data_IF_808329700649
#
_entry.id   IF_808329700649
#
_cell.length_a   1.000
_cell.length_b   1.000
_cell.length_c   1.000
_cell.angle_alpha   90.00
_cell.angle_beta   90.00
_cell.angle_gamma   90.00
#
_symmetry.space_group_name_H-M   'P 1'
#
loop_
_entity.id
_entity.type
_entity.pdbx_description
1 polymer ?
#
# COMPACT_ATOMS: atom_id res chain seq x y z
N UNK A 1 4.53 -2.66 -8.70
CA UNK A 1 6.11 -3.10 -9.36
C UNK A 1 6.47 -1.91 -9.22
N UNK A 2 7.35 -1.39 -8.96
CA UNK A 2 8.25 -0.01 -8.80
C UNK A 2 9.39 0.21 -10.28
N UNK A 3 9.39 -0.40 -10.88
CA UNK A 3 9.67 -0.78 -11.89
C UNK A 3 8.97 -0.66 -13.49
N UNK A 4 7.96 -0.08 -12.98
CA UNK A 4 6.97 0.23 -14.44
C UNK A 4 6.43 1.36 -13.92
N UNK A 5 6.87 2.44 -15.13
CA UNK A 5 6.08 3.78 -14.94
C UNK A 5 4.93 4.17 -15.70
N UNK A 6 3.86 4.80 -14.60
CA UNK A 6 2.87 5.27 -15.29
C UNK A 6 2.62 6.53 -15.39
N UNK A 7 2.15 7.18 -16.26
CA UNK A 7 2.05 8.72 -17.04
C UNK A 7 0.76 9.21 -17.15
N UNK A 8 0.27 9.51 -16.41
CA UNK A 8 -1.25 10.35 -16.76
C UNK A 8 -1.10 11.54 -17.60
N UNK A 9 -1.67 11.70 -18.58
CA UNK A 9 -0.98 13.33 -19.36
C UNK A 9 0.24 13.45 -18.80
N UNK A 10 1.25 12.68 -18.98
CA UNK A 10 2.68 12.98 -18.83
C UNK A 10 3.16 13.11 -16.92
N UNK A 11 2.07 13.39 -15.67
CA UNK A 11 2.56 13.22 -14.73
C UNK A 11 2.82 12.09 -14.35
N UNK A 12 3.51 11.41 -13.53
CA UNK A 12 4.18 10.32 -12.67
C UNK A 12 3.10 10.08 -11.99
N UNK A 13 2.13 8.98 -12.01
CA UNK A 13 0.98 8.68 -10.71
C UNK A 13 1.86 7.82 -9.95
N UNK A 14 2.64 7.92 -9.54
CA UNK A 14 3.64 7.43 -8.56
C UNK A 14 3.17 8.01 -6.82
N UNK A 15 3.53 7.32 -5.64
CA UNK A 15 3.35 7.80 -4.66
C UNK A 15 4.63 8.35 -4.24
N UNK A 16 4.41 9.70 -3.73
CA UNK A 16 5.79 10.74 -3.97
C UNK A 16 6.92 10.26 -2.53
N UNK A 17 6.71 9.47 -1.45
CA UNK A 17 7.42 9.01 -0.62
C UNK A 17 8.21 7.55 -1.21
N UNK A 18 6.72 6.69 -1.35
CA UNK A 18 7.36 5.31 -1.59
C UNK A 18 7.79 4.52 -2.49
N UNK A 19 7.49 5.95 -3.68
CA UNK A 19 7.21 5.33 -4.86
C UNK A 19 7.11 4.46 -5.54
N UNK A 20 5.96 4.14 -5.50
CA UNK A 20 4.94 3.12 -5.80
C UNK A 20 3.48 3.75 -6.34
N UNK A 21 3.22 2.74 -7.56
CA UNK A 21 2.05 3.37 -8.63
C UNK A 21 0.74 2.43 -7.38
N UNK A 22 -0.02 3.49 -7.26
CA UNK A 22 -1.40 3.46 -6.45
C UNK A 22 -2.46 3.26 -7.39
N UNK A 23 -2.25 2.36 -8.37
CA UNK A 23 -3.19 1.62 -8.73
C UNK A 23 -3.98 2.55 -9.54
N UNK A 24 -5.66 2.06 -9.35
CA UNK A 24 -6.93 4.04 -9.70
C UNK A 24 -6.96 4.61 -9.31
N UNK A 25 -6.08 4.49 -7.81
CA UNK A 25 -6.38 5.40 -6.59
C UNK A 25 -6.81 6.57 -7.02
N UNK A 26 -5.80 7.49 -8.33
CA UNK A 26 -6.07 8.89 -8.94
C UNK A 26 -5.82 8.95 -10.41
N UNK A 27 -5.69 7.24 -10.80
CA UNK A 27 -5.71 7.26 -12.67
C UNK A 27 -6.86 7.83 -13.19
N UNK A 28 -6.82 8.04 -14.26
CA UNK A 28 -8.03 8.34 -15.13
C UNK A 28 -9.48 7.84 -15.26
N UNK A 29 -9.84 8.65 -15.31
CA UNK A 29 -11.85 8.12 -15.50
C UNK A 29 -11.83 7.31 -16.53
N UNK A 30 -12.69 5.96 -16.84
CA UNK A 30 -12.60 5.12 -17.55
C UNK A 30 -13.50 6.10 -18.71
N UNK A 31 -13.78 7.06 -18.58
CA UNK A 31 -15.06 7.76 -19.57
C UNK A 31 -14.07 8.75 -19.90
N UNK A 32 -12.90 9.39 -19.51
CA UNK A 32 -11.97 10.19 -19.94
C UNK A 32 -11.01 9.95 -20.92
N UNK A 33 -10.66 8.52 -20.55
CA UNK A 33 -9.09 7.85 -21.22
C UNK A 33 -9.69 8.25 -22.97
N UNK A 34 -8.27 8.27 -23.60
CA UNK A 34 -8.45 8.84 -25.04
C UNK A 34 -7.56 7.36 -25.78
N UNK A 35 -6.58 7.28 -25.49
CA UNK A 35 -5.92 6.42 -25.53
C UNK A 35 -4.52 5.62 -24.51
N UNK A 36 -4.16 4.80 -24.36
CA UNK A 36 -3.50 4.22 -23.53
C UNK A 36 -2.12 3.22 -24.21
N UNK A 37 -0.84 4.09 -24.41
CA UNK A 37 0.27 3.48 -24.95
C UNK A 37 0.66 2.49 -23.97
N UNK A 38 1.77 1.54 -24.06
CA UNK A 38 2.57 0.50 -23.63
C UNK A 38 4.01 0.27 -24.32
N UNK A 39 5.01 1.26 -23.64
CA UNK A 39 6.49 1.26 -24.22
C UNK A 39 6.87 0.07 -23.54
N UNK A 40 7.27 -1.21 -23.73
CA UNK A 40 7.86 -2.13 -23.15
C UNK A 40 9.37 -1.79 -23.50
N UNK A 41 10.40 -1.96 -22.42
CA UNK A 41 11.87 -2.19 -21.92
C UNK A 41 12.06 -1.13 -21.43
N UNK A 42 13.54 -1.18 -21.06
CA UNK A 42 13.63 0.49 -20.58
C UNK A 42 13.87 1.09 -21.27
N UNK A 43 13.42 2.55 -20.54
CA UNK A 43 13.34 3.49 -21.08
C UNK A 43 13.68 4.90 -19.78
N UNK A 44 14.86 4.48 -19.00
CA UNK A 44 15.02 5.28 -18.42
C UNK A 44 15.81 6.60 -18.16
N UNK A 45 16.23 6.05 -19.70
CA UNK A 45 17.43 7.59 -20.13
C UNK A 45 16.31 8.85 -20.77
N UNK A 46 15.35 8.26 -20.89
CA UNK A 46 14.40 9.48 -21.20
C UNK A 46 13.66 9.48 -20.34
N UNK A 47 12.97 8.83 -19.32
CA UNK A 47 11.51 9.20 -18.85
C UNK A 47 12.33 8.95 -17.28
N UNK A 48 13.55 8.98 -16.72
CA UNK A 48 14.00 8.43 -15.41
C UNK A 48 13.84 7.44 -14.91
N UNK A 49 13.80 7.25 -13.39
CA UNK A 49 13.34 6.37 -12.37
C UNK A 49 11.81 5.49 -12.85
N UNK A 50 12.40 4.31 -12.40
CA UNK A 50 11.03 3.32 -12.48
C UNK A 50 10.80 3.20 -13.99
N UNK A 51 11.45 3.54 -15.02
CA UNK A 51 11.07 3.08 -16.52
C UNK A 51 12.19 1.75 -16.87
N UNK A 52 11.91 0.79 -15.88
CA UNK A 52 13.40 -0.29 -16.10
C UNK A 52 12.49 -1.40 -17.03
N UNK A 53 11.29 -2.08 -16.99
CA UNK A 53 10.24 -2.78 -17.56
C UNK A 53 9.70 -2.42 -18.31
N UNK A 54 9.10 -0.84 -18.02
CA UNK A 54 8.24 -0.56 -19.35
C UNK A 54 7.38 1.15 -19.22
N UNK A 55 6.81 1.45 -19.68
CA UNK A 55 6.07 2.97 -19.46
C UNK A 55 4.51 3.07 -19.91
N UNK A 56 3.43 2.97 -19.13
CA UNK A 56 2.32 3.22 -19.88
C UNK A 56 1.90 4.67 -19.84
N UNK A 57 1.03 5.01 -21.09
CA UNK A 57 1.16 6.65 -21.48
C UNK A 57 -0.32 6.26 -21.32
N UNK A 58 -1.20 7.19 -20.28
CA UNK A 58 -2.71 7.20 -20.52
C UNK A 58 -3.23 9.01 -20.78
N UNK A 59 -3.41 8.94 -21.97
CA UNK A 59 -3.68 10.57 -22.50
C UNK A 59 -5.41 10.81 -22.08
N UNK A 60 -5.60 12.10 -21.89
CA UNK A 60 -7.26 12.13 -21.46
C UNK A 60 -7.98 12.71 -22.79
N UNK A 61 -9.04 12.96 -22.48
CA UNK A 61 -10.11 13.19 -23.80
C UNK A 61 -10.05 14.65 -24.01
N UNK A 62 -9.98 15.28 -24.88
CA UNK A 62 -9.32 16.81 -25.31
C UNK A 62 -11.24 17.51 -25.12
N UNK A 63 -11.36 18.08 -24.23
CA UNK A 63 -12.77 18.50 -24.14
C UNK A 63 -13.58 19.72 -25.18
N UNK A 64 -12.12 19.97 -26.00
CA UNK A 64 -12.38 20.58 -27.34
C UNK A 64 -13.22 19.53 -28.43
N UNK A 65 -13.13 18.21 -28.70
CA UNK A 65 -13.08 17.13 -29.47
C UNK A 65 -13.65 16.21 -28.77
N UNK A 66 -13.93 15.88 -27.51
CA UNK A 66 -14.92 15.11 -27.34
C UNK A 66 -16.06 16.09 -26.03
N UNK A 67 -17.08 16.78 -26.23
CA UNK A 67 -18.11 17.35 -25.55
C UNK A 67 -18.89 16.56 -25.00
N UNK A 68 -20.08 16.80 -23.92
CA UNK A 68 -20.61 16.40 -23.41
C UNK A 68 -21.19 15.95 -22.37
N UNK A 69 -22.01 15.19 -21.98
CA UNK A 69 -21.89 14.65 -20.74
C UNK A 69 -21.71 12.83 -20.94
N UNK A 70 -21.43 12.30 -20.27
CA UNK A 70 -21.26 10.53 -20.22
C UNK A 70 -21.31 10.33 -18.73
N UNK A 71 -22.06 8.90 -18.03
CA UNK A 71 -21.89 8.25 -17.45
C UNK A 71 -22.41 6.62 -17.20
N UNK A 72 -21.45 6.12 -15.97
CA UNK A 72 -21.82 4.53 -15.67
C UNK A 72 -22.27 4.58 -14.64
N UNK A 73 -23.18 3.52 -14.25
CA UNK A 73 -23.10 2.96 -12.89
C UNK A 73 -23.09 1.11 -13.14
N UNK A 74 -22.01 0.55 -12.67
CA UNK A 74 -21.99 -0.59 -12.44
C UNK A 74 -22.34 -0.90 -11.25
N UNK A 75 -23.13 -2.10 -11.15
CA UNK A 75 -23.52 -3.48 -9.64
C UNK A 75 -23.05 -4.61 -10.01
N UNK A 76 -21.98 -5.00 -9.68
CA UNK A 76 -21.46 -6.57 -9.45
C UNK A 76 -21.51 -7.66 -7.99
N UNK A 77 -21.35 -8.22 -7.93
CA UNK A 77 -20.71 -9.47 -6.83
C UNK A 77 -19.25 -9.79 -7.40
N UNK A 78 -18.31 -9.79 -6.22
CA UNK A 78 -17.42 -10.57 -6.01
C UNK A 78 -17.59 -11.52 -5.17
N UNK A 79 -17.42 -12.67 -5.12
CA UNK A 79 -17.54 -14.27 -4.54
C UNK A 79 -15.86 -14.34 -4.29
N UNK A 80 -15.77 -15.19 -3.32
CA UNK A 80 -14.34 -15.74 -2.69
C UNK A 80 -14.58 -16.25 -1.53
N UNK A 81 -13.52 -17.24 -1.08
CA UNK A 81 -13.78 -18.58 -0.21
C UNK A 81 -13.72 -17.64 1.25
N UNK A 82 -12.92 -16.73 1.39
CA UNK A 82 -12.71 -16.60 2.54
C UNK A 82 -14.14 -15.53 2.79
N UNK A 83 -14.06 -14.51 1.88
CA UNK A 83 -14.65 -13.53 2.35
C UNK A 83 -16.33 -13.52 1.96
N UNK A 84 -16.56 -14.70 1.59
CA UNK A 84 -18.18 -14.86 0.89
C UNK A 84 -18.25 -14.02 -0.42
N UNK A 85 -19.87 -14.15 -0.72
CA UNK A 85 -20.05 -12.68 -1.35
C UNK A 85 -20.45 -11.58 -1.22
N UNK A 86 -19.94 -10.51 -1.59
CA UNK A 86 -19.89 -8.85 -1.46
C UNK A 86 -19.86 -8.07 -2.66
N UNK A 87 -20.86 -7.14 -2.24
CA UNK A 87 -21.45 -6.56 -3.25
C UNK A 87 -20.02 -5.08 -4.03
N UNK A 88 -20.53 -4.70 -5.00
CA UNK A 88 -19.42 -4.17 -6.06
C UNK A 88 -20.07 -2.86 -6.45
N UNK A 89 -20.05 -1.56 -6.34
CA UNK A 89 -20.48 -0.79 -6.73
C UNK A 89 -19.31 0.39 -7.39
N UNK A 90 -19.75 0.74 -8.85
CA UNK A 90 -18.86 1.48 -9.52
C UNK A 90 -19.42 3.01 -10.21
N UNK A 91 -19.25 3.39 -9.88
CA UNK A 91 -20.06 5.16 -11.11
C UNK A 91 -18.89 5.54 -11.33
N UNK A 92 -19.07 6.33 -12.31
CA UNK A 92 -18.26 7.41 -13.13
C UNK A 92 -19.45 8.65 -13.78
N UNK A 93 -19.28 9.75 -13.97
CA UNK A 93 -19.28 11.24 -14.47
C UNK A 93 -18.23 11.41 -15.34
N UNK A 94 -18.92 12.10 -16.37
CA UNK A 94 -17.88 13.15 -17.17
C UNK A 94 -18.47 14.29 -18.07
N UNK A 95 -17.96 14.93 -17.64
CA UNK A 95 -18.78 16.27 -18.50
C UNK A 95 -17.56 17.06 -18.75
N UNK A 96 -17.65 18.09 -20.06
CA UNK A 96 -16.52 18.42 -21.20
C UNK A 96 -17.68 19.29 -21.93
N UNK A 97 -17.38 20.44 -22.38
CA UNK A 97 -17.72 21.97 -23.10
C UNK A 97 -16.59 22.58 -23.87
N UNK A 98 -16.69 22.65 -24.42
CA UNK A 98 -16.01 24.10 -25.39
C UNK A 98 -16.93 25.45 -25.35
N UNK A 99 -16.54 26.01 -24.33
CA UNK A 99 -17.38 27.53 -24.80
C UNK A 99 -17.29 28.38 -25.49
N UNK A 100 -16.04 28.18 -26.15
CA UNK A 100 -15.63 28.91 -27.41
C UNK A 100 -14.64 28.30 -28.30
N UNK A 101 -14.09 28.22 -29.48
CA UNK A 101 -13.03 28.01 -29.82
C UNK A 101 -11.99 27.87 -29.44
N UNK A 102 -11.76 29.01 -28.65
CA UNK A 102 -10.54 29.37 -27.55
C UNK A 102 -10.55 28.47 -26.09
N UNK A 103 -11.71 28.31 -25.54
CA UNK A 103 -11.17 27.84 -24.51
C UNK A 103 -12.80 26.97 -23.99
N UNK A 104 -12.01 25.76 -23.67
CA UNK A 104 -12.81 24.36 -23.11
C UNK A 104 -12.44 24.39 -21.58
N UNK A 105 -13.49 23.38 -21.09
CA UNK A 105 -13.68 22.53 -20.11
C UNK A 105 -13.74 21.35 -19.91
N UNK A 106 -13.56 20.64 -18.95
CA UNK A 106 -14.02 19.38 -18.63
C UNK A 106 -13.91 18.80 -17.20
N UNK A 107 -14.67 18.32 -16.25
CA UNK A 107 -14.43 17.37 -14.84
C UNK A 107 -14.70 16.24 -15.20
N UNK A 108 -14.32 15.39 -14.64
CA UNK A 108 -14.44 13.64 -14.11
C UNK A 108 -15.39 13.75 -12.64
N UNK A 109 -16.02 12.93 -12.13
CA UNK A 109 -16.08 12.42 -11.12
C UNK A 109 -16.13 10.72 -10.96
N UNK A 110 -15.53 10.01 -10.16
CA UNK A 110 -16.08 8.65 -9.96
C UNK A 110 -15.93 8.34 -8.54
N UNK A 111 -16.72 7.18 -8.45
CA UNK A 111 -16.78 6.32 -6.80
C UNK A 111 -16.78 4.87 -6.98
N UNK A 112 -16.00 4.18 -6.33
CA UNK A 112 -15.95 2.86 -6.29
C UNK A 112 -16.13 2.45 -4.98
N UNK A 113 -17.10 1.63 -4.83
CA UNK A 113 -16.81 0.68 -3.22
C UNK A 113 -16.89 -1.05 -3.18
N UNK A 114 -16.45 -1.79 -2.87
CA UNK A 114 -16.32 -3.14 -2.58
C UNK A 114 -15.91 -3.43 -1.72
N UNK A 115 -15.66 -4.80 -1.26
CA UNK A 115 -14.69 -5.60 -0.72
C UNK A 115 -13.55 -6.31 -1.23
N UNK A 116 -12.14 -5.90 -0.39
CA UNK A 116 -10.98 -6.45 -0.74
C UNK A 116 -10.72 -7.62 -1.04
N UNK A 117 -9.74 -8.17 -1.74
CA UNK A 117 -9.50 -9.67 -1.72
C UNK A 117 -9.21 -10.13 0.03
N UNK A 118 -9.14 -10.62 0.09
CA UNK A 118 -8.58 -11.71 1.66
C UNK A 118 -7.80 -12.37 0.93
N UNK A 119 -6.50 -11.89 2.01
CA UNK A 119 -5.41 -13.08 1.67
C UNK A 119 -5.47 -14.22 3.10
N UNK A 120 -5.66 -15.08 2.45
CA UNK A 120 -5.92 -16.73 3.26
C UNK A 120 -5.01 -17.83 3.49
N UNK A 121 -4.04 -18.02 2.70
CA UNK A 121 -3.09 -19.07 2.60
C UNK A 121 -2.16 -18.58 3.61
N UNK A 122 -2.19 -19.97 4.95
CA UNK A 122 -1.62 -19.55 6.13
C UNK A 122 -0.60 -20.68 5.97
N UNK A 123 -0.11 -20.94 4.33
CA UNK A 123 1.20 -21.83 4.44
C UNK A 123 2.06 -21.29 5.36
N UNK A 124 2.93 -22.36 6.18
CA UNK A 124 4.31 -22.42 6.89
C UNK A 124 5.46 -21.74 5.96
N UNK A 125 5.93 -20.62 6.35
CA UNK A 125 7.14 -20.17 5.20
C UNK A 125 8.39 -20.68 5.94
N UNK A 126 8.14 -21.65 7.00
CA UNK A 126 9.67 -21.88 7.79
C UNK A 126 9.82 -23.56 7.22
N UNK A 127 8.36 -24.07 7.29
CA UNK A 127 8.97 -25.10 6.69
C UNK A 127 8.06 -25.91 5.33
N UNK A 128 9.22 -25.30 4.10
CA UNK A 128 8.74 -25.84 2.60
C UNK A 128 7.51 -25.86 2.33
N UNK A 129 6.71 -24.74 2.86
CA UNK A 129 5.57 -24.04 2.59
C UNK A 129 4.46 -24.99 2.90
N UNK A 130 4.65 -26.28 3.98
CA UNK A 130 3.38 -26.90 4.32
C UNK A 130 1.85 -26.33 5.12
N UNK A 131 1.17 -26.35 4.63
CA UNK A 131 0.02 -25.82 5.98
C UNK A 131 0.03 -26.31 7.43
N UNK A 132 1.07 -26.30 8.05
CA UNK A 132 1.15 -27.31 9.39
C UNK A 132 1.37 -26.11 10.11
N UNK A 133 0.16 -26.36 11.65
CA UNK A 133 0.37 -25.29 12.43
C UNK A 133 0.89 -25.96 13.70
N UNK A 134 1.10 -27.27 13.13
CA UNK A 134 1.91 -28.06 14.63
C UNK A 134 3.56 -28.27 14.71
N UNK A 135 4.28 -26.99 13.55
CA UNK A 135 5.41 -26.63 13.88
C UNK A 135 5.32 -25.58 15.25
N UNK A 136 5.96 -25.68 16.32
CA UNK A 136 6.41 -24.95 16.93
C UNK A 136 6.23 -23.54 16.84
N UNK A 137 7.35 -23.55 15.63
CA UNK A 137 7.98 -22.21 15.22
C UNK A 137 7.58 -21.74 13.88
N UNK A 138 6.22 -22.03 13.73
CA UNK A 138 5.13 -21.69 12.58
C UNK A 138 4.87 -19.96 12.22
N UNK A 139 5.72 -20.09 10.92
CA UNK A 139 5.12 -18.49 10.39
C UNK A 139 4.23 -18.92 8.99
N UNK A 140 2.75 -18.01 9.61
CA UNK A 140 1.96 -18.29 8.67
C UNK A 140 2.46 -17.26 7.14
N UNK A 141 2.35 -17.47 5.59
CA UNK A 141 2.07 -16.75 5.09
C UNK A 141 1.26 -15.54 5.03
N UNK A 142 0.02 -15.22 5.32
CA UNK A 142 -1.24 -14.44 5.63
C UNK A 142 -1.31 -14.64 7.08
N UNK A 143 -0.36 -14.56 8.06
CA UNK A 143 -1.11 -14.42 9.82
C UNK A 143 0.41 -13.57 9.79
N UNK A 144 -0.44 -12.57 10.87
CA UNK A 144 0.76 -11.40 11.24
C UNK A 144 0.92 -11.64 12.94
N UNK A 145 2.06 -11.24 13.28
CA UNK A 145 2.45 -11.81 15.20
C UNK A 145 3.13 -12.66 15.25
N UNK A 146 2.95 -13.95 14.34
CA UNK A 146 3.21 -15.47 14.62
C UNK A 146 5.48 -15.21 14.19
N UNK A 147 5.58 -14.25 13.47
CA UNK A 147 6.82 -14.03 12.76
C UNK A 147 7.83 -13.87 14.54
N UNK A 148 7.58 -13.88 15.29
CA UNK A 148 7.72 -13.08 16.39
C UNK A 148 8.20 -14.36 17.30
N UNK A 149 9.61 -14.79 16.75
CA UNK A 149 10.03 -15.98 17.82
C UNK A 149 11.53 -16.02 18.42
N UNK A 150 11.98 -16.83 19.15
CA UNK A 150 12.79 -17.28 19.68
C UNK A 150 13.41 -18.57 20.24
N UNK A 151 14.42 -18.52 20.37
CA UNK A 151 15.16 -20.22 20.49
C UNK A 151 14.27 -20.30 22.11
N UNK A 152 13.98 -21.45 22.48
CA UNK A 152 13.21 -22.16 23.40
C UNK A 152 14.10 -22.30 24.66
N UNK A 153 15.50 -23.09 23.96
CA UNK A 153 16.35 -23.16 25.31
C UNK A 153 17.06 -21.74 25.86
N UNK A 154 17.60 -20.79 24.98
CA UNK A 154 17.84 -19.82 25.19
C UNK A 154 16.63 -18.88 26.48
N UNK A 155 15.82 -18.99 25.89
CA UNK A 155 14.53 -18.31 27.12
C UNK A 155 14.81 -19.21 28.56
N UNK A 156 15.02 -20.43 28.20
CA UNK A 156 15.76 -21.41 29.41
C UNK A 156 16.28 -21.02 30.25
N UNK A 157 17.94 -21.03 29.59
CA UNK A 157 18.75 -20.31 30.33
C UNK A 157 18.76 -19.11 30.90
N UNK A 158 17.82 -17.54 30.10
CA UNK A 158 17.55 -16.45 31.52
C UNK A 158 16.34 -17.27 32.27
N UNK A 159 15.47 -17.91 32.41
CA UNK A 159 14.78 -18.54 33.39
C UNK A 159 15.62 -19.03 34.54
N UNK A 160 16.34 -20.37 34.08
CA UNK A 160 17.41 -20.64 35.20
C UNK A 160 18.34 -19.39 36.42
N UNK A 161 19.13 -18.42 35.07
CA UNK A 161 19.93 -17.61 35.44
C UNK A 161 19.29 -16.45 36.47
N UNK A 162 17.48 -16.29 36.56
CA UNK A 162 16.38 -15.28 36.92
C UNK A 162 16.51 -16.32 38.11
N UNK A 163 16.48 -17.49 38.37
CA UNK A 163 16.01 -18.78 39.76
C UNK A 163 14.64 -19.09 39.16
N UNK A 164 13.64 -18.77 38.19
CA UNK A 164 12.82 -19.18 38.18
C UNK A 164 13.04 -20.85 37.54
N UNK A 165 13.11 -21.49 37.20
CA UNK A 165 13.55 -23.31 37.25
C UNK A 165 14.81 -23.15 37.62
N UNK A 166 14.57 -24.60 37.79
CA UNK A 166 16.51 -25.44 38.21
C UNK A 166 16.91 -25.43 36.86
N UNK A 167 18.83 -25.08 37.21
CA UNK A 167 19.65 -25.12 35.89
C UNK A 167 19.45 -26.70 35.24
N UNK A 168 19.26 -27.61 35.77
CA UNK A 168 19.07 -29.02 35.30
C UNK A 168 17.71 -28.85 34.09
N UNK A 169 16.74 -28.44 34.34
CA UNK A 169 15.62 -28.34 33.87
C UNK A 169 15.35 -27.49 32.30
N UNK A 170 16.88 -26.83 31.77
CA UNK A 170 17.15 -26.01 30.76
C UNK A 170 16.98 -27.34 29.52
N UNK A 171 17.52 -28.62 30.17
CA UNK A 171 17.92 -29.85 29.09
C UNK A 171 17.06 -30.47 28.88
N UNK A 172 15.58 -30.06 29.47
CA UNK A 172 14.75 -30.23 28.46
C UNK A 172 14.07 -29.65 27.83
N UNK A 173 14.55 -28.18 27.41
CA UNK A 173 13.98 -27.53 26.65
C UNK A 173 14.56 -27.64 25.19
N UNK A 174 13.96 -27.62 23.54
CA UNK A 174 14.60 -27.91 23.07
C UNK A 174 15.08 -26.50 22.19
N UNK A 175 16.14 -27.28 21.60
CA UNK A 175 17.01 -26.47 21.13
C UNK A 175 16.67 -25.75 19.59
N UNK A 176 15.64 -24.77 19.48
CA UNK A 176 14.85 -24.45 18.25
C UNK A 176 14.25 -23.31 18.67
N UNK A 177 13.52 -22.52 17.82
CA UNK A 177 12.82 -21.58 17.95
C UNK A 177 11.25 -22.03 18.15
N UNK A 178 10.17 -21.32 19.04
CA UNK A 178 8.94 -21.08 18.91
C UNK A 178 8.58 -19.60 19.01
N UNK A 179 7.54 -19.92 18.16
CA UNK A 179 6.77 -18.84 17.54
C UNK A 179 5.64 -18.37 18.05
N UNK A 180 5.07 -16.43 18.47
CA UNK A 180 3.78 -16.46 19.43
C UNK A 180 2.63 -16.71 18.52
N UNK A 181 1.75 -16.64 18.91
CA UNK A 181 0.58 -17.20 18.09
C UNK A 181 -0.27 -15.67 17.39
N UNK A 182 -0.10 -15.65 15.69
CA UNK A 182 -0.42 -14.82 15.30
C UNK A 182 -2.46 -14.70 15.07
N UNK A 183 -2.74 -13.24 14.03
CA UNK A 183 -3.66 -12.63 13.84
C UNK A 183 -4.18 -12.83 12.11
N UNK A 184 -5.19 -13.48 11.57
CA UNK A 184 -5.54 -13.37 10.45
C UNK A 184 -5.47 -12.01 9.64
N UNK A 185 -5.28 -11.99 8.52
CA UNK A 185 -5.55 -10.24 7.87
C UNK A 185 -7.13 -9.72 7.49
N UNK A 186 -7.94 -10.68 7.97
CA UNK A 186 -9.21 -10.26 8.25
C UNK A 186 -9.48 -9.91 9.94
N UNK A 187 -8.49 -10.36 10.63
CA UNK A 187 -9.04 -9.54 12.26
C UNK A 187 -8.00 -8.27 12.27
N UNK A 188 -7.28 -8.35 11.28
CA UNK A 188 -6.17 -6.78 11.74
C UNK A 188 -7.28 -5.74 10.80
N UNK A 189 -7.92 -5.84 9.59
CA UNK A 189 -8.53 -4.91 8.54
C UNK A 189 -9.82 -5.06 8.48
N UNK A 190 -10.64 -4.14 7.64
CA UNK A 190 -12.03 -4.47 7.61
C UNK A 190 -12.31 -4.51 5.74
N UNK A 191 -11.27 -4.64 5.19
CA UNK A 191 -11.35 -4.94 3.52
C UNK A 191 -12.05 -4.24 2.76
N UNK A 192 -12.88 -2.96 3.22
CA UNK A 192 -13.25 -2.70 2.76
C UNK A 192 -12.45 -1.71 1.76
N UNK A 193 -12.63 -1.52 0.48
CA UNK A 193 -12.22 -0.95 -0.89
C UNK A 193 -13.24 0.26 -0.71
N UNK A 194 -12.43 1.23 -0.82
CA UNK A 194 -13.13 2.60 -1.51
C UNK A 194 -12.47 4.03 -2.01
N UNK A 195 -12.87 4.19 -3.36
CA UNK A 195 -12.16 4.87 -4.15
C UNK A 195 -12.85 6.23 -4.68
N UNK A 196 -12.88 7.20 -4.04
CA UNK A 196 -13.42 8.76 -5.06
C UNK A 196 -12.09 9.43 -5.71
N UNK A 197 -12.64 9.46 -6.87
CA UNK A 197 -11.56 10.75 -7.14
C UNK A 197 -12.82 11.89 -8.30
N UNK A 198 -12.00 13.02 -8.57
CA UNK A 198 -12.12 13.93 -9.30
C UNK A 198 -11.27 14.47 -9.96
N UNK A 199 -11.40 15.13 -10.81
CA UNK A 199 -10.54 15.92 -11.35
C UNK A 199 -11.23 17.24 -12.32
N UNK A 200 -10.66 18.23 -12.74
CA UNK A 200 -11.35 19.01 -13.74
C UNK A 200 -9.74 19.10 -14.33
N UNK A 201 -10.12 20.19 -15.67
CA UNK A 201 -8.91 20.85 -16.61
C UNK A 201 -9.61 21.99 -17.31
N UNK A 202 -8.97 22.98 -17.32
CA UNK A 202 -9.29 24.43 -18.43
C UNK A 202 -8.19 24.16 -19.76
N UNK A 203 -8.58 24.29 -20.48
CA UNK A 203 -7.79 24.57 -22.17
C UNK A 203 -8.03 25.72 -22.08
N UNK A 204 -7.09 26.24 -22.58
CA UNK A 204 -7.11 27.49 -23.66
C UNK A 204 -6.39 27.69 -24.82
N UNK A 205 -6.38 27.97 -25.92
CA UNK A 205 -5.95 28.02 -26.88
C UNK A 205 -5.82 29.83 -27.69
N UNK A 206 -4.83 30.43 -27.05
CA UNK A 206 -4.77 31.78 -26.95
C UNK A 206 -4.66 32.19 -28.55
N UNK A 207 -4.22 31.23 -29.64
CA UNK A 207 -3.87 31.73 -30.80
C UNK A 207 -4.56 31.13 -31.98
N UNK A 208 -4.48 31.23 -33.57
CA UNK A 208 -5.17 30.67 -33.98
C UNK A 208 -4.27 29.27 -34.31
N UNK A 209 -3.31 28.88 -33.69
CA UNK A 209 -2.24 27.92 -34.18
C UNK A 209 -2.37 26.77 -33.18
N UNK A 210 -1.60 25.53 -33.37
CA UNK A 210 -1.79 24.57 -32.12
C UNK A 210 -1.13 24.88 -30.65
N UNK A 211 -1.09 26.37 -30.30
CA UNK A 211 -0.67 25.88 -28.82
C UNK A 211 -2.00 25.84 -28.30
N UNK A 212 -1.64 25.31 -26.81
CA UNK A 212 -2.65 24.95 -25.67
C UNK A 212 -2.06 25.23 -24.28
N UNK A 213 -2.74 25.77 -23.51
CA UNK A 213 -2.43 26.21 -22.25
C UNK A 213 -3.46 25.47 -21.39
N UNK A 214 -3.05 24.41 -20.42
CA UNK A 214 -3.87 23.15 -19.80
C UNK A 214 -3.39 23.31 -18.46
N UNK A 215 -4.91 23.81 -17.92
CA UNK A 215 -4.45 23.67 -16.18
C UNK A 215 -5.55 22.71 -15.47
N UNK A 216 -4.39 21.79 -14.91
CA UNK A 216 -5.62 20.56 -14.52
C UNK A 216 -5.09 19.98 -12.90
N UNK A 217 -6.22 19.98 -12.52
CA UNK A 217 -6.52 19.57 -10.74
C UNK A 217 -6.80 18.19 -10.87
N UNK A 218 -6.67 17.08 -10.17
CA UNK A 218 -6.75 16.09 -9.69
C UNK A 218 -6.83 15.58 -8.42
N UNK A 219 -7.37 14.97 -7.60
CA UNK A 219 -7.48 14.45 -6.36
C UNK A 219 -8.20 12.95 -6.15
N UNK A 220 -7.66 11.82 -5.46
CA UNK A 220 -7.57 10.61 -4.86
C UNK A 220 -7.68 10.75 -3.81
N UNK A 221 -9.05 10.11 -3.07
CA UNK A 221 -9.49 9.18 -1.58
C UNK A 221 -9.85 8.31 -1.80
N UNK A 222 -9.23 6.99 -0.87
CA UNK A 222 -9.32 5.72 -1.34
C UNK A 222 -8.95 4.82 0.24
N UNK A 223 -9.59 3.70 0.48
CA UNK A 223 -8.56 2.62 1.33
C UNK A 223 -8.85 1.27 0.02
N UNK A 224 -7.79 0.55 0.33
CA UNK A 224 -7.28 -0.47 -0.06
C UNK A 224 -6.51 -1.49 0.50
N UNK A 225 -6.35 -2.57 0.53
CA UNK A 225 -4.87 -3.29 0.95
C UNK A 225 -3.88 -3.10 -0.09
N UNK A 226 -2.48 -2.87 0.29
CA UNK A 226 -1.31 -2.36 -0.24
C UNK A 226 -0.12 -3.75 -0.21
N UNK A 227 0.00 -4.66 -1.01
CA UNK A 227 1.44 -5.28 -0.82
C UNK A 227 2.91 -4.80 -1.02
N UNK A 228 3.55 -4.40 -0.22
CA UNK A 228 4.90 -3.78 -0.47
C UNK A 228 5.94 -4.45 0.71
N UNK A 229 6.63 -4.10 1.30
CA UNK A 229 7.67 -5.14 2.17
C UNK A 229 7.17 -5.48 3.09
N UNK A 230 5.68 -5.20 3.41
CA UNK A 230 4.98 -5.20 4.11
C UNK A 230 3.05 -5.42 3.96
N UNK A 231 2.60 -5.73 4.56
CA UNK A 231 1.20 -5.64 4.09
C UNK A 231 0.41 -4.57 4.77
N UNK A 232 0.05 -3.32 3.93
CA UNK A 232 -0.51 -2.10 4.81
C UNK A 232 -1.62 -1.83 4.69
N UNK A 233 -2.73 -1.54 5.31
CA UNK A 233 -3.74 -1.21 4.99
C UNK A 233 -4.19 0.35 4.93
N UNK A 234 -4.03 0.79 3.60
CA UNK A 234 -4.57 2.07 3.46
C UNK A 234 -5.74 2.53 3.44
N UNK A 235 -5.59 3.87 4.65
CA UNK A 235 -7.04 4.14 4.96
C UNK A 235 -7.24 5.92 4.75
N UNK A 236 -8.23 6.21 4.24
CA UNK A 236 -7.84 8.00 3.76
C UNK A 236 -7.01 8.28 3.38
N UNK A 237 -6.45 6.97 2.41
CA UNK A 237 -5.03 7.55 1.89
C UNK A 237 -5.45 8.71 0.74
N UNK A 238 -4.92 9.82 0.67
CA UNK A 238 -5.52 11.45 0.06
C UNK A 238 -4.12 11.10 -0.80
N UNK A 239 -4.61 11.64 -2.18
CA UNK A 239 -3.33 12.11 -3.46
C UNK A 239 -3.86 13.27 -4.28
N UNK A 240 -3.38 14.20 -4.56
CA UNK A 240 -3.89 15.50 -5.46
C UNK A 240 -2.62 15.64 -6.56
N UNK A 241 -2.72 16.09 -7.52
CA UNK A 241 -1.45 16.84 -8.61
C UNK A 241 -2.44 17.42 -9.08
N UNK A 242 -1.60 18.49 -9.27
CA UNK A 242 -1.50 19.84 -9.90
C UNK A 242 -1.05 19.65 -11.55
N UNK A 243 -1.37 20.48 -12.47
CA UNK A 243 -0.27 20.83 -13.57
C UNK A 243 -1.05 21.97 -14.36
N UNK A 244 0.29 22.83 -15.07
CA UNK A 244 0.28 23.88 -15.62
C UNK A 244 1.01 23.15 -17.13
N UNK A 245 0.67 22.86 -18.44
CA UNK A 245 1.01 22.90 -18.98
C UNK A 245 0.75 23.57 -20.76
N UNK A 246 2.03 24.35 -21.12
CA UNK A 246 1.37 25.41 -22.67
C UNK A 246 2.61 23.94 -23.35
N UNK A 247 1.35 23.65 -24.45
CA UNK A 247 1.78 22.72 -25.49
C UNK A 247 1.19 23.20 -26.93
N UNK A 248 2.27 22.57 -27.99
CA UNK A 248 2.11 23.43 -29.57
C UNK A 248 2.64 22.04 -29.98
N UNK A 249 2.46 22.34 -31.51
CA UNK A 249 2.82 21.02 -32.57
C UNK A 249 4.06 20.29 -32.28
N UNK A 250 5.50 21.67 -32.11
CA UNK A 250 6.87 20.90 -31.56
C UNK A 250 7.38 21.16 -30.02
N UNK A 251 6.52 21.68 -29.06
CA UNK A 251 6.83 22.38 -28.00
C UNK A 251 5.98 21.50 -26.85
N UNK A 252 6.58 20.68 -25.52
CA UNK A 252 5.52 21.36 -24.28
C UNK A 252 6.59 22.21 -23.85
N UNK A 253 6.10 22.84 -22.29
CA UNK A 253 6.52 23.14 -21.34
C UNK A 253 5.54 23.38 -19.89
N UNK A 254 6.00 21.36 -19.12
CA UNK A 254 5.01 21.45 -18.31
C UNK A 254 5.88 21.58 -17.02
N UNK A 255 4.72 22.12 -15.88
CA UNK A 255 4.98 21.72 -13.98
C UNK A 255 3.83 21.18 -13.42
N UNK A 256 4.16 20.28 -12.74
CA UNK A 256 3.41 19.64 -11.56
C UNK A 256 3.54 19.86 -10.40
N UNK A 257 2.57 19.52 -9.59
CA UNK A 257 3.23 19.12 -7.91
C UNK A 257 2.39 18.01 -7.83
N UNK A 258 2.72 16.78 -7.37
CA UNK A 258 1.40 15.41 -6.68
C UNK A 258 2.13 15.68 -4.94
N UNK A 259 0.94 15.52 -4.37
CA UNK A 259 1.32 16.12 -3.00
C UNK A 259 0.56 14.51 -2.63
N UNK A 260 0.52 14.04 -1.44
CA UNK A 260 0.02 12.49 -0.87
C UNK A 260 0.03 13.32 0.86
N UNK A 261 -1.32 12.39 0.95
CA UNK A 261 -1.36 12.12 3.02
C UNK A 261 -1.95 11.01 3.11
N UNK A 262 -0.57 10.19 3.87
CA UNK A 262 -1.30 8.11 3.77
C UNK A 262 -2.47 8.38 4.87
N UNK A 263 -3.04 9.24 5.62
CA UNK A 263 -4.50 9.31 5.95
C UNK A 263 -4.23 8.60 7.77
N UNK A 264 -5.04 7.65 7.32
CA UNK A 264 -5.01 6.74 8.83
C UNK A 264 -4.35 5.31 8.68
N UNK A 265 -3.98 4.72 7.42
CA UNK A 265 -2.89 4.09 6.70
C UNK A 265 -1.73 3.18 7.77
N UNK A 266 -1.82 2.16 8.03
CA UNK A 266 -1.00 1.20 9.35
C UNK A 266 -0.52 0.12 7.97
N UNK A 267 0.78 -0.88 9.07
CA UNK A 267 1.41 -1.28 8.37
C UNK A 267 0.81 -2.65 9.61
N UNK A 268 -0.26 -3.78 9.04
CA UNK A 268 -0.84 -4.93 9.95
C UNK A 268 -0.02 -5.59 10.26
N UNK A 269 2.10 -6.08 10.00
CA UNK A 269 2.32 -6.80 10.56
C UNK A 269 2.47 -5.87 11.80
N UNK A 270 3.34 -4.62 11.71
CA UNK A 270 3.75 -4.02 13.48
C UNK A 270 2.22 -3.93 13.89
N UNK A 271 1.03 -3.72 13.55
CA UNK A 271 -0.11 -3.84 14.40
C UNK A 271 -0.75 -4.83 15.46
N UNK A 272 -0.55 -6.43 14.75
CA UNK A 272 -0.15 -7.79 15.01
C UNK A 272 0.66 -7.97 16.33
N UNK A 273 2.04 -7.47 16.03
CA UNK A 273 2.94 -7.86 16.93
C UNK A 273 2.68 -6.73 18.01
N UNK A 274 2.16 -5.72 17.92
CA UNK A 274 1.80 -4.26 19.19
C UNK A 274 0.58 -4.80 20.19
N UNK A 275 -0.65 -5.45 18.94
CA UNK A 275 -1.92 -6.08 19.67
C UNK A 275 -1.01 -7.16 20.89
N UNK A 276 -0.46 -8.39 20.18
CA UNK A 276 0.76 -9.22 21.13
C UNK A 276 0.99 -8.95 22.53
N UNK A 277 1.63 -7.55 22.10
CA UNK A 277 2.54 -7.03 23.08
C UNK A 277 1.54 -6.41 24.12
N UNK A 278 0.84 -6.14 23.67
CA UNK A 278 -0.60 -5.15 24.53
C UNK A 278 -1.19 -5.72 25.60
N UNK A 279 -1.15 -7.28 25.42
CA UNK A 279 -1.58 -8.22 26.56
C UNK A 279 -1.39 -8.82 26.73
N UNK A 280 0.23 -9.58 26.48
CA UNK A 280 1.40 -9.81 26.89
C UNK A 280 2.82 -9.40 26.11
N UNK A 281 3.63 -8.97 26.99
CA UNK A 281 4.76 -8.79 26.74
C UNK A 281 5.89 -10.12 26.18
N UNK A 282 6.77 -10.17 24.62
CA UNK A 282 7.36 -11.27 24.27
C UNK A 282 8.01 -11.61 25.80
N UNK A 283 9.06 -11.80 26.75
CA UNK A 283 9.13 -12.24 27.50
C UNK A 283 8.59 -13.01 28.69
N UNK A 284 7.46 -12.48 28.79
CA UNK A 284 6.20 -13.14 29.63
C UNK A 284 6.09 -14.10 29.06
N UNK A 285 5.85 -14.24 27.90
CA UNK A 285 4.86 -15.34 26.72
C UNK A 285 5.70 -16.17 26.56
N UNK A 286 7.12 -16.11 26.08
CA UNK A 286 8.19 -17.40 25.80
C UNK A 286 8.31 -17.37 27.59
N UNK A 287 8.61 -16.98 28.53
CA UNK A 287 8.66 -17.45 29.76
C UNK A 287 7.81 -18.92 30.03
N UNK A 288 6.79 -17.81 29.96
CA UNK A 288 5.22 -18.69 30.43
C UNK A 288 5.53 -20.37 29.59
N UNK A 289 5.75 -20.11 27.94
CA UNK A 289 5.52 -21.33 27.65
C UNK A 289 6.42 -22.20 27.70
N UNK A 290 7.74 -21.82 27.91
CA UNK A 290 9.20 -22.53 28.62
C UNK A 290 8.83 -23.05 29.59
N UNK A 291 8.60 -22.62 30.51
CA UNK A 291 7.90 -22.96 31.86
C UNK A 291 6.71 -24.26 31.83
N UNK A 292 5.79 -24.11 31.29
CA UNK A 292 4.79 -25.18 31.35
C UNK A 292 4.93 -26.09 30.38
N UNK A 293 5.94 -25.46 29.21
CA UNK A 293 6.70 -26.90 28.83
C UNK A 293 7.40 -27.76 29.62
N UNK A 294 8.63 -27.44 30.25
CA UNK A 294 9.48 -27.89 31.55
C UNK A 294 8.28 -28.57 31.96
N UNK A 295 6.75 -28.20 32.66
CA UNK A 295 6.28 -29.20 33.62
C UNK A 295 5.97 -30.19 33.29
N UNK A 296 5.06 -30.35 31.75
CA UNK A 296 4.56 -30.75 30.92
C UNK A 296 5.46 -32.22 30.71
N UNK A 297 6.72 -31.83 30.25
CA UNK A 297 7.74 -32.68 30.30
C UNK A 297 8.00 -33.43 31.38
N UNK A 298 8.33 -32.61 32.27
CA UNK A 298 8.31 -34.02 33.73
C UNK A 298 7.20 -34.33 34.72
N UNK A 299 6.03 -34.14 33.86
CA UNK A 299 5.02 -35.34 33.89
C UNK A 299 4.91 -36.10 32.71
N UNK A 300 5.68 -36.64 31.86
CA UNK A 300 5.17 -37.10 31.20
C UNK A 300 5.00 -37.40 29.50
N UNK A 301 4.97 -35.85 29.93
CA UNK A 301 4.06 -35.56 28.17
C UNK A 301 4.89 -35.57 26.83
N UNK A 302 4.68 -36.18 25.50
CA UNK A 302 5.18 -36.02 24.42
C UNK A 302 5.42 -34.48 24.07
N UNK A 303 6.59 -34.36 23.66
CA UNK A 303 6.96 -33.20 23.09
C UNK A 303 6.07 -32.60 21.96
N UNK A 304 4.74 -32.91 21.55
CA UNK A 304 3.65 -32.50 21.00
C UNK A 304 2.68 -32.05 22.49
N UNK A 305 2.62 -33.03 23.05
CA UNK A 305 1.81 -32.06 24.30
C UNK A 305 2.51 -31.04 25.11
N UNK A 306 3.84 -31.15 25.02
CA UNK A 306 4.55 -30.12 26.06
C UNK A 306 4.40 -28.86 25.07
N UNK A 307 4.55 -29.09 23.84
CA UNK A 307 4.13 -27.61 23.13
C UNK A 307 2.74 -27.34 23.12
N UNK A 308 1.67 -28.18 23.28
CA UNK A 308 0.54 -28.04 23.20
C UNK A 308 -0.12 -27.02 24.60
N UNK A 309 0.68 -27.33 25.51
CA UNK A 309 0.68 -27.27 27.31
C UNK A 309 1.27 -25.75 27.22
N UNK A 310 2.75 -25.66 26.59
CA UNK A 310 3.11 -24.52 26.79
C UNK A 310 2.58 -23.41 25.97
N UNK A 311 2.32 -24.00 24.75
CA UNK A 311 0.94 -22.65 24.07
C UNK A 311 0.12 -22.03 24.88
N UNK A 312 -0.81 -23.09 25.20
CA UNK A 312 -2.07 -23.13 25.69
C UNK A 312 -1.69 -22.16 26.89
N UNK A 313 -1.16 -22.40 27.63
CA UNK A 313 -0.15 -21.51 29.07
C UNK A 313 -0.15 -19.90 28.43
N UNK A 314 0.66 -19.69 27.64
CA UNK A 314 1.11 -18.68 27.03
C UNK A 314 -0.10 -17.63 26.55
N UNK A 315 -0.63 -18.42 26.01
CA UNK A 315 -1.91 -17.96 25.58
C UNK A 315 -3.14 -17.26 26.46
N UNK A 316 -3.10 -17.60 27.63
CA UNK A 316 -4.21 -17.34 28.51
C UNK A 316 -3.97 -15.39 28.45
N UNK A 317 -5.47 -14.81 28.29
CA UNK A 317 -5.40 -13.79 28.31
C UNK A 317 -5.67 -12.98 27.15
N UNK A 318 -5.02 -13.65 26.00
CA UNK A 318 -5.06 -13.65 24.48
C UNK A 318 -6.00 -12.43 24.11
N UNK A 319 -5.82 -11.26 23.76
CA UNK A 319 -7.27 -10.43 23.27
C UNK A 319 -7.47 -11.16 21.52
N UNK A 320 -8.94 -11.89 22.07
CA UNK A 320 -9.52 -12.51 20.76
C UNK A 320 -10.04 -11.49 19.68
N UNK A 321 -9.71 -12.03 18.60
CA UNK A 321 -10.28 -10.84 17.31
C UNK A 321 -12.09 -10.72 17.47
N UNK A 322 -12.34 -9.36 17.52
CA UNK A 322 -13.93 -9.30 17.71
C UNK A 322 -14.23 -8.86 19.10
N UNK A 323 -13.13 -9.02 20.05
CA UNK A 323 -13.27 -8.26 21.84
C UNK A 323 -13.08 -7.12 21.24
N UNK A 324 -13.62 -6.49 22.85
CA UNK A 324 -13.75 -5.22 23.26
C UNK A 324 -12.13 -4.98 23.46
N UNK A 325 -11.56 -5.62 24.08
CA UNK A 325 -10.03 -5.33 24.17
C UNK A 325 -9.51 -5.38 22.91
N UNK A 326 -9.19 -6.22 22.28
CA UNK A 326 -9.18 -6.69 20.73
C UNK A 326 -8.77 -5.55 19.71
N UNK A 327 -10.63 -5.12 19.66
CA UNK A 327 -10.63 -3.40 19.20
C UNK A 327 -10.13 -2.68 19.40
N UNK A 328 -10.16 -2.53 21.04
CA UNK A 328 -9.46 -0.90 21.71
C UNK A 328 -8.13 -1.00 21.06
N UNK A 329 -7.45 -2.42 21.35
CA UNK A 329 -6.11 -2.15 21.55
C UNK A 329 -5.90 -1.92 19.93
N UNK A 330 -6.17 -2.78 19.06
CA UNK A 330 -6.41 -2.42 17.64
C UNK A 330 -6.32 -0.56 17.32
N UNK A 331 -7.39 -0.05 17.36
CA UNK A 331 -7.66 1.14 17.26
C UNK A 331 -6.65 1.90 17.78
N UNK A 332 -6.16 1.63 19.14
CA UNK A 332 -4.99 2.70 19.94
C UNK A 332 -3.43 2.40 18.70
N UNK A 333 -3.32 1.01 18.56
CA UNK A 333 -2.35 0.85 18.18
C UNK A 333 -1.58 0.95 16.40
N UNK A 334 -3.22 1.66 15.83
CA UNK A 334 -3.12 1.55 14.52
C UNK A 334 -3.21 3.35 14.69
N UNK A 335 -3.02 4.07 15.54
CA UNK A 335 -3.69 5.75 15.77
C UNK A 335 -1.73 5.83 16.05
N UNK A 336 -1.30 4.99 16.46
CA UNK A 336 0.23 5.30 17.15
C UNK A 336 1.31 5.30 16.20
N UNK A 337 1.97 5.85 15.72
CA UNK A 337 2.98 6.39 14.02
C UNK A 337 4.53 5.61 15.06
N UNK A 338 4.42 5.63 16.42
CA UNK A 338 6.16 4.70 17.24
C UNK A 338 5.56 2.90 16.73
N UNK A 339 6.63 2.96 15.50
CA UNK A 339 6.62 1.47 15.18
C UNK A 339 7.08 0.11 16.63
N UNK A 340 7.52 0.64 17.69
CA UNK A 340 7.97 0.10 19.12
C UNK A 340 6.77 -0.02 19.65
N UNK A 341 5.60 0.83 19.33
CA UNK A 341 4.42 0.45 20.35
C UNK A 341 2.97 0.46 19.09
N UNK A 342 3.30 1.10 18.61
CA UNK A 342 2.05 1.16 17.16
C UNK A 342 2.28 0.74 15.93
N UNK A 343 1.59 1.32 14.54
CA UNK A 343 1.60 0.85 13.57
C UNK A 343 1.35 1.38 12.48
N UNK A 344 0.48 3.01 12.85
CA UNK A 344 0.41 4.21 11.60
C UNK A 344 1.21 4.41 11.03
N UNK A 345 1.13 4.26 9.64
CA UNK A 345 2.12 4.38 8.32
C UNK A 345 1.59 6.11 8.49
N UNK A 346 2.78 6.91 8.26
CA UNK A 346 2.65 8.44 8.62
C UNK A 346 3.39 8.87 7.48
N UNK A 347 2.90 9.81 6.79
CA UNK A 347 3.63 10.58 5.14
C UNK A 347 2.78 11.44 4.47
N UNK A 348 3.35 12.75 4.03
CA UNK A 348 2.88 13.91 3.82
C UNK A 348 3.99 14.11 2.69
N UNK A 349 4.64 13.95 2.03
CA UNK A 349 5.68 13.94 0.69
C UNK A 349 4.95 14.60 -0.14
N UNK A 350 5.83 15.53 -0.80
CA UNK A 350 5.51 16.11 -2.56
C UNK A 350 6.80 15.82 -3.17
N UNK A 351 6.25 15.70 -4.57
CA UNK A 351 6.97 15.80 -5.45
C UNK A 351 6.46 17.31 -6.28
N UNK A 352 7.83 18.17 -6.80
CA UNK A 352 7.62 19.01 -7.43
C UNK A 352 8.15 18.61 -8.81
N UNK A 353 7.91 18.73 -10.51
CA UNK A 353 8.40 18.49 -11.47
C UNK A 353 7.90 19.46 -12.49
N UNK A 354 9.12 19.52 -13.25
CA UNK A 354 9.11 20.73 -14.49
C UNK A 354 9.83 19.64 -15.65
N UNK A 355 9.48 19.74 -16.58
CA UNK A 355 9.50 18.92 -18.02
C UNK A 355 9.47 20.28 -19.30
N UNK A 356 10.72 20.23 -20.40
CA UNK A 356 10.78 20.69 -21.53
C UNK A 356 11.05 20.05 -22.39
N UNK A 357 10.11 19.85 -23.45
CA UNK A 357 10.62 19.38 -24.96
C UNK A 357 10.00 20.29 -26.19
N UNK A 358 11.46 20.00 -27.12
CA UNK A 358 10.95 21.12 -28.41
C UNK A 358 11.63 19.77 -29.68
N UNK A 359 11.20 20.11 -30.59
CA UNK A 359 11.17 18.98 -31.65
C UNK A 359 11.53 19.79 -32.85
N UNK A 360 12.71 20.25 -33.46
CA UNK A 360 13.08 20.79 -34.73
C UNK A 360 12.63 20.22 -35.96
N UNK A 361 11.91 19.15 -36.27
CA UNK A 361 11.31 18.60 -36.95
C UNK A 361 10.87 19.89 -38.46
N UNK A 362 10.21 20.38 -37.91
CA UNK A 362 9.90 21.92 -38.98
C UNK A 362 11.10 22.50 -39.69
N UNK A 363 11.64 22.79 -38.47
CA UNK A 363 12.91 23.49 -38.88
C UNK A 363 14.38 22.67 -39.72
N UNK A 364 14.68 21.58 -39.23
CA UNK A 364 15.72 20.85 -39.38
C UNK A 364 14.96 19.66 -40.13
N UNK A 365 14.65 19.33 -41.30
CA UNK A 365 14.50 18.86 -42.51
C UNK A 365 15.52 17.17 -42.78
N UNK A 366 16.67 17.54 -42.35
CA UNK A 366 17.82 15.92 -42.91
C UNK A 366 18.04 15.22 -41.90
N UNK A 367 17.13 15.63 -40.41
CA UNK A 367 17.15 14.48 -39.45
C UNK A 367 16.06 14.79 -38.55
N UNK A 368 15.72 14.28 -37.48
CA UNK A 368 14.74 14.83 -36.64
C UNK A 368 15.73 14.73 -35.23
N UNK A 369 15.46 15.90 -34.88
CA UNK A 369 16.28 16.44 -33.53
C UNK A 369 14.99 16.70 -32.30
N UNK A 370 15.15 15.93 -31.08
CA UNK A 370 14.89 16.68 -29.95
C UNK A 370 15.61 17.21 -28.87
N UNK A 371 15.10 18.41 -27.98
CA UNK A 371 15.90 18.66 -26.99
C UNK A 371 14.84 18.94 -25.91
N UNK A 372 15.11 18.05 -24.51
CA UNK A 372 14.42 18.43 -23.68
C UNK A 372 15.79 18.25 -22.59
N UNK A 373 14.68 18.49 -21.28
CA UNK A 373 15.23 18.64 -20.29
C UNK A 373 14.27 18.50 -18.85
N UNK A 374 14.14 17.98 -17.93
CA UNK A 374 13.88 17.88 -16.75
C UNK A 374 14.18 17.77 -15.46
N UNK A 375 13.21 18.41 -14.88
CA UNK A 375 13.96 19.03 -13.03
C UNK A 375 12.55 18.43 -11.91
N UNK A 376 13.58 17.71 -11.38
CA UNK A 376 12.58 17.10 -9.89
C UNK A 376 12.71 16.94 -8.74
N UNK A 377 11.96 17.61 -7.78
CA UNK A 377 12.36 18.20 -6.14
C UNK A 377 11.30 16.67 -5.44
N UNK A 378 12.07 16.17 -4.46
CA UNK A 378 10.94 15.28 -3.23
C UNK A 378 11.32 16.07 -1.97
N UNK A 379 10.16 16.31 -1.88
CA UNK A 379 9.79 16.79 -0.45
C UNK A 379 9.01 15.93 0.66
N UNK A 380 9.95 15.16 0.91
CA UNK A 380 10.22 13.75 1.81
C UNK A 380 9.42 14.45 3.43
N UNK A 381 8.42 13.70 3.88
CA UNK A 381 8.20 14.49 5.18
C UNK A 381 6.96 13.13 5.79
N UNK A 382 7.58 12.58 6.50
CA UNK A 382 7.53 11.64 7.43
C UNK A 382 7.42 11.74 9.21
N UNK A 383 7.47 13.11 9.56
CA UNK A 383 7.59 13.44 10.59
C UNK A 383 8.84 12.70 11.78
N UNK A 384 9.98 12.54 10.72
CA UNK A 384 10.96 11.81 10.66
C UNK A 384 10.62 10.22 11.22
N UNK A 385 9.78 9.41 11.02
CA UNK A 385 9.09 8.26 11.50
C UNK A 385 9.64 7.07 10.12
N UNK A 386 10.11 7.51 8.79
CA UNK A 386 10.74 6.38 7.74
C UNK A 386 11.81 7.55 7.33
N UNK A 387 11.62 8.55 7.34
CA UNK A 387 13.32 9.70 6.78
C UNK A 387 13.82 10.51 7.61
N UNK A 388 14.97 10.42 7.53
CA UNK A 388 15.44 12.09 8.81
C UNK A 388 15.00 13.06 7.97
N UNK A 389 14.00 13.68 8.19
CA UNK A 389 13.24 15.21 7.57
C UNK A 389 14.29 16.41 7.92
#
# INVERSE_FOLDING_TARGET
>A
NTRFLQLVDGMDNSSPALNFVLGNLIGLSELDVANVELLPGASSALYGANAFNGIMFMNSKSPFTNQGLSFYFKYGQTTQEIAGTNDYWDFGLRAAHAFTPHFAAKANFSFLRATEWIAGDTRDLTINNTGSTSNPNYDGLNLYGDEVSTNLKSVGVGLAAAGLIPASAVNLLPDYNVARTGYREQDLNDNTVKSVKADFSLHFKPWANDTEIVFQHKIGLGNTIYQGANRYSLKNFFMNQTRLEVKGKNFFVRGYVTAEDAGDSYDMRFAAWNVNRAWKDDRTWFGQYAGAFVQSTLAGATPEQAHAAGRATADIGRFLPGSTQFNNALATISADPSLTTGSRFQDQSKIYHSDVNYNFRDIFKPAEIQIGGSYRLYDLNSFGRIYTD
#
